data_IF_297370997349
#
_entry.id   IF_297370997349
#
_cell.length_a   1.000
_cell.length_b   1.000
_cell.length_c   1.000
_cell.angle_alpha   90.00
_cell.angle_beta   90.00
_cell.angle_gamma   90.00
#
_symmetry.space_group_name_H-M   'P 1'
#
loop_
_entity.id
_entity.type
_entity.pdbx_description
1 polymer ?
#
# COMPACT_ATOMS: atom_id res chain seq x y z
N UNK A 1 -29.36 9.40 23.44
CA UNK A 1 -28.81 8.74 22.46
C UNK A 1 -29.21 8.94 21.26
N UNK A 2 -28.32 9.69 20.14
CA UNK A 2 -28.75 9.40 19.08
C UNK A 2 -28.37 8.77 17.97
N UNK A 3 -29.10 7.59 17.32
CA UNK A 3 -28.25 6.22 16.71
C UNK A 3 -26.85 6.83 15.36
N UNK A 4 -26.14 6.29 15.03
CA UNK A 4 -25.03 6.70 14.73
C UNK A 4 -25.71 6.94 13.12
N UNK A 5 -25.19 7.49 12.53
CA UNK A 5 -25.06 8.03 10.88
C UNK A 5 -24.79 6.60 9.88
N UNK A 6 -25.07 6.32 9.02
CA UNK A 6 -24.34 5.11 7.81
C UNK A 6 -23.07 5.06 7.69
N UNK A 7 -22.01 6.57 7.50
CA UNK A 7 -20.89 6.70 7.62
C UNK A 7 -20.11 6.15 8.68
N UNK A 8 -20.64 6.74 9.45
CA UNK A 8 -20.00 5.92 11.51
C UNK A 8 -20.55 4.43 11.57
N UNK A 9 -21.38 3.91 11.17
CA UNK A 9 -21.29 2.58 10.95
C UNK A 9 -20.19 1.72 9.95
N UNK A 10 -20.19 2.20 8.85
CA UNK A 10 -19.12 1.66 7.43
C UNK A 10 -17.99 1.96 8.00
N UNK A 11 -17.77 2.61 8.68
CA UNK A 11 -16.59 3.14 9.44
C UNK A 11 -15.28 2.37 10.55
N UNK A 12 -16.86 1.64 11.48
CA UNK A 12 -16.64 0.70 12.72
C UNK A 12 -16.68 -0.71 11.72
N UNK A 13 -17.30 -0.61 10.90
CA UNK A 13 -17.32 -2.22 9.98
C UNK A 13 -16.24 -2.49 9.32
N UNK A 14 -15.83 -1.16 8.62
CA UNK A 14 -14.43 -1.40 7.58
C UNK A 14 -13.31 -1.78 8.16
N UNK A 15 -13.47 -0.68 9.91
CA UNK A 15 -11.77 -1.16 10.59
C UNK A 15 -12.04 -3.05 10.93
N UNK A 16 -13.42 -3.19 11.60
CA UNK A 16 -13.64 -4.66 11.83
C UNK A 16 -13.18 -5.66 10.29
N UNK A 17 -13.77 -5.52 9.54
CA UNK A 17 -12.91 -6.18 8.24
C UNK A 17 -11.20 -6.00 7.99
N UNK A 18 -10.92 -5.06 8.20
CA UNK A 18 -9.44 -4.79 8.50
C UNK A 18 -8.49 -5.42 9.21
N UNK A 19 -9.02 -5.29 10.20
CA UNK A 19 -8.31 -5.94 11.45
C UNK A 19 -8.32 -7.55 11.37
N UNK A 20 -9.27 -8.12 10.83
CA UNK A 20 -9.55 -9.57 10.40
C UNK A 20 -8.73 -10.18 9.42
N UNK A 21 -8.84 -9.62 7.75
CA UNK A 21 -8.20 -9.73 6.48
C UNK A 21 -7.40 -8.63 5.78
N UNK A 22 -6.97 -7.74 6.54
CA UNK A 22 -6.43 -6.29 5.87
C UNK A 22 -4.73 -6.86 6.26
N UNK A 23 -4.33 -6.55 5.06
CA UNK A 23 -2.90 -6.70 5.03
C UNK A 23 -2.27 -5.60 6.28
N UNK A 24 -1.15 -5.84 6.76
CA UNK A 24 -0.43 -5.40 7.78
C UNK A 24 0.67 -4.25 7.06
N UNK A 25 1.08 -3.44 7.45
CA UNK A 25 1.63 -2.50 7.34
C UNK A 25 2.79 -2.30 8.95
N UNK A 26 3.92 -1.69 8.59
CA UNK A 26 4.45 -1.47 10.23
C UNK A 26 5.20 0.22 10.03
N UNK A 27 4.53 1.01 10.99
CA UNK A 27 5.69 2.34 10.36
C UNK A 27 6.86 2.25 11.49
N UNK A 28 7.80 2.89 10.82
CA UNK A 28 8.97 3.41 11.52
C UNK A 28 9.53 2.84 13.02
N UNK A 29 8.39 3.65 13.68
CA UNK A 29 7.97 3.71 14.99
C UNK A 29 7.49 2.70 15.70
N UNK A 30 7.22 1.66 14.58
CA UNK A 30 6.45 0.05 15.37
C UNK A 30 5.15 0.22 15.24
N UNK A 31 4.03 1.21 15.00
CA UNK A 31 2.60 1.20 14.97
C UNK A 31 2.54 0.48 13.74
N UNK A 32 1.46 -0.52 13.86
CA UNK A 32 0.74 -1.44 12.97
C UNK A 32 -0.46 -0.62 12.51
N UNK A 33 -0.40 -0.81 10.87
CA UNK A 33 -1.49 0.22 10.34
C UNK A 33 -2.23 -1.10 9.24
N UNK A 34 -3.68 -1.25 8.84
CA UNK A 34 -4.12 -2.22 8.38
C UNK A 34 -4.98 -1.88 7.06
N UNK A 35 -4.45 -1.95 5.95
CA UNK A 35 -5.04 -1.30 4.63
C UNK A 35 -4.91 -3.22 3.72
N UNK A 36 -4.97 -2.69 2.38
CA UNK A 36 -4.91 -3.57 1.44
C UNK A 36 -4.13 -3.03 0.29
N UNK A 37 -2.84 -4.13 0.26
CA UNK A 37 -1.88 -3.61 -0.43
C UNK A 37 -1.92 -4.25 -1.87
N UNK A 38 -2.15 -3.01 -2.72
CA UNK A 38 -1.83 -3.27 -4.27
C UNK A 38 -0.34 -3.27 -5.21
N UNK A 39 0.19 -3.93 -5.69
CA UNK A 39 1.33 -4.15 -6.26
C UNK A 39 1.13 -4.56 -8.15
N UNK A 40 1.09 -3.47 -9.18
CA UNK A 40 1.26 -3.60 -10.44
C UNK A 40 2.22 -4.56 -11.04
N UNK A 41 3.45 -4.44 -10.10
CA UNK A 41 4.72 -5.10 -11.21
C UNK A 41 4.64 -6.73 -10.46
N UNK A 42 3.36 -7.42 -9.93
CA UNK A 42 3.09 -8.45 -9.09
C UNK A 42 1.99 -9.42 -10.37
N UNK A 43 1.90 -8.69 -10.92
CA UNK A 43 0.28 -9.34 -11.74
C UNK A 43 1.03 -10.26 -12.15
N UNK A 44 0.29 -11.71 -12.72
CA UNK A 44 0.81 -12.92 -13.17
C UNK A 44 0.85 -12.46 -15.12
N UNK A 45 0.22 -11.13 -15.39
CA UNK A 45 -0.05 -11.39 -17.17
C UNK A 45 1.27 -10.50 -17.40
N UNK A 46 2.70 -9.92 -16.39
CA UNK A 46 3.51 -9.23 -16.70
C UNK A 46 4.89 -10.39 -16.49
N UNK A 47 4.66 -11.61 -16.00
CA UNK A 47 5.41 -12.83 -15.71
C UNK A 47 5.10 -13.87 -16.84
N UNK A 48 5.02 -13.38 -17.90
CA UNK A 48 4.25 -14.00 -18.68
C UNK A 48 5.22 -15.40 -19.09
N UNK A 49 5.34 -16.55 -18.64
CA UNK A 49 6.09 -17.79 -19.22
C UNK A 49 6.30 -18.06 -20.42
N UNK A 50 8.00 -17.15 -20.72
CA UNK A 50 8.23 -17.61 -21.75
C UNK A 50 9.54 -16.64 -21.76
N UNK A 51 11.01 -17.40 -21.89
CA UNK A 51 12.30 -16.59 -21.57
C UNK A 51 12.56 -15.63 -23.12
N UNK A 52 11.44 -15.23 -23.40
CA UNK A 52 11.67 -13.86 -24.76
C UNK A 52 10.19 -12.60 -24.21
N UNK A 53 10.41 -12.46 -22.45
CA UNK A 53 9.68 -11.59 -21.86
C UNK A 53 8.93 -10.11 -22.19
N UNK A 54 8.10 -9.46 -22.53
CA UNK A 54 7.87 -7.98 -23.16
C UNK A 54 8.01 -6.98 -21.94
N UNK A 55 8.96 -7.48 -21.06
CA UNK A 55 9.30 -6.96 -19.79
C UNK A 55 10.38 -5.94 -20.11
N UNK A 56 11.08 -5.75 -21.15
CA UNK A 56 11.47 -4.88 -21.82
C UNK A 56 10.84 -3.54 -22.58
N UNK A 57 9.73 -3.34 -22.89
CA UNK A 57 8.88 -3.12 -23.54
C UNK A 57 7.54 -2.26 -23.29
N UNK A 58 6.92 -2.46 -22.09
CA UNK A 58 6.27 -1.70 -20.56
C UNK A 58 7.61 -0.95 -20.18
N UNK A 59 7.41 0.52 -20.30
CA UNK A 59 7.45 1.61 -19.65
C UNK A 59 7.14 1.24 -17.78
N UNK A 60 8.17 0.93 -17.10
CA UNK A 60 7.94 1.04 -15.56
C UNK A 60 6.76 2.34 -15.06
N UNK A 61 7.27 3.32 -15.83
CA UNK A 61 6.30 4.48 -15.80
C UNK A 61 4.33 3.90 -16.67
N UNK A 62 4.44 2.95 -17.31
CA UNK A 62 2.85 2.93 -17.76
C UNK A 62 2.23 1.71 -16.77
N UNK A 63 3.34 1.26 -16.27
CA UNK A 63 2.32 0.04 -15.25
C UNK A 63 2.43 1.23 -13.47
N UNK A 64 1.13 1.44 -13.22
CA UNK A 64 0.65 2.19 -11.99
C UNK A 64 1.60 2.01 -10.77
N UNK A 65 1.80 2.81 -10.02
CA UNK A 65 1.98 3.06 -8.54
C UNK A 65 2.25 2.04 -7.59
N UNK A 66 2.74 1.08 -6.70
CA UNK A 66 2.11 0.68 -5.63
C UNK A 66 0.93 1.61 -4.78
N UNK A 67 0.35 0.68 -4.18
CA UNK A 67 -0.68 1.32 -3.23
C UNK A 67 -1.22 0.51 -2.22
N UNK A 68 -1.17 1.19 -1.03
CA UNK A 68 -1.57 0.67 -0.04
C UNK A 68 -2.94 1.53 0.57
N UNK A 69 -4.16 0.97 0.19
CA UNK A 69 -5.80 1.84 0.85
C UNK A 69 -6.08 1.44 2.32
N UNK A 70 -5.82 2.32 3.03
CA UNK A 70 -6.09 2.35 4.52
C UNK A 70 -7.23 3.33 5.29
N UNK A 71 -8.10 2.98 5.92
CA UNK A 71 -8.75 3.98 6.59
C UNK A 71 -8.58 5.43 6.51
N UNK A 72 -9.30 6.51 6.07
CA UNK A 72 -8.67 7.99 6.31
C UNK A 72 -8.45 8.07 7.71
N UNK A 73 -9.08 7.69 8.84
CA UNK A 73 -8.83 7.94 10.29
C UNK A 73 -7.14 7.74 10.26
N UNK A 74 -6.67 6.67 9.75
CA UNK A 74 -5.19 5.95 9.95
C UNK A 74 -4.78 6.82 9.09
N UNK A 75 -4.93 7.01 7.96
CA UNK A 75 -4.19 7.75 6.49
C UNK A 75 -3.69 9.74 7.58
N UNK A 76 -4.47 9.79 8.75
CA UNK A 76 -4.68 11.27 9.19
C UNK A 76 -3.56 11.53 9.58
N UNK A 77 -2.94 10.17 10.16
CA UNK A 77 -1.43 10.10 10.95
C UNK A 77 -0.01 9.65 9.91
N UNK A 78 -0.51 9.47 8.88
CA UNK A 78 0.23 9.13 7.71
C UNK A 78 0.79 10.65 6.91
N UNK A 79 2.19 10.98 6.90
CA UNK A 79 2.46 12.23 6.61
C UNK A 79 3.44 11.67 4.84
N UNK A 80 3.05 12.87 4.14
CA UNK A 80 4.41 12.50 3.14
C UNK A 80 5.48 12.06 3.66
N UNK A 81 6.17 10.90 2.71
CA UNK A 81 7.82 10.44 3.01
C UNK A 81 7.34 9.58 4.37
N UNK A 82 6.12 9.71 5.17
CA UNK A 82 6.39 8.74 6.00
C UNK A 82 6.90 7.39 5.50
N UNK A 83 7.53 6.32 6.12
CA UNK A 83 8.29 4.97 5.56
C UNK A 83 7.35 3.87 6.36
N UNK A 84 6.73 2.87 6.08
CA UNK A 84 6.08 1.92 5.97
C UNK A 84 6.66 0.56 5.26
N UNK A 85 6.80 -0.51 6.48
CA UNK A 85 7.30 -1.68 6.09
C UNK A 85 5.65 -3.04 5.71
N UNK A 86 5.61 -2.98 4.77
CA UNK A 86 4.46 -4.18 4.32
C UNK A 86 4.58 -5.53 4.73
N UNK A 87 4.25 -5.94 5.64
CA UNK A 87 4.34 -7.56 6.48
C UNK A 87 3.63 -8.35 5.32
N UNK A 88 4.04 -8.23 4.38
CA UNK A 88 3.91 -9.95 3.19
C UNK A 88 5.10 -10.43 2.93
N UNK A 89 5.19 -11.42 2.53
CA UNK A 89 6.07 -12.01 1.65
C UNK A 89 6.62 -11.16 0.52
N UNK A 90 8.28 -11.27 0.74
CA UNK A 90 9.15 -10.46 -0.88
C UNK A 90 8.22 -10.53 -2.41
N UNK A 91 8.11 -12.13 -2.31
CA UNK A 91 7.48 -12.56 -3.59
C UNK A 91 6.46 -11.88 -3.76
N UNK A 92 5.31 -11.48 -2.83
CA UNK A 92 4.22 -10.60 -3.30
C UNK A 92 4.27 -9.58 -2.67
N UNK A 93 5.98 -8.68 -3.05
CA UNK A 93 5.71 -7.70 -3.31
C UNK A 93 5.99 -6.90 -1.54
N UNK A 94 6.06 -7.39 -0.27
CA UNK A 94 5.86 -7.02 1.02
C UNK A 94 7.69 -6.46 0.80
N UNK A 95 7.65 -5.68 1.65
CA UNK A 95 9.47 -5.12 1.46
C UNK A 95 8.83 -3.36 2.44
N UNK A 96 9.75 -2.58 2.16
CA UNK A 96 10.11 -0.97 2.86
C UNK A 96 9.23 -0.41 1.74
N UNK A 97 8.59 0.88 2.39
CA UNK A 97 8.00 1.97 0.89
C UNK A 97 7.71 2.86 1.42
N UNK A 98 8.06 4.31 0.75
CA UNK A 98 7.83 5.47 1.10
C UNK A 98 6.48 6.11 0.46
N UNK A 99 5.68 6.76 1.51
CA UNK A 99 4.91 7.33 1.45
C UNK A 99 5.11 8.49 0.08
N UNK A 100 4.45 8.25 -1.27
CA UNK A 100 4.64 9.63 -2.03
C UNK A 100 3.58 10.80 -1.52
N UNK A 101 1.94 10.39 -2.15
CA UNK A 101 1.09 10.88 -1.52
C UNK A 101 -0.11 10.19 -1.20
N UNK A 102 -1.18 10.73 -0.39
CA UNK A 102 -2.28 10.12 -0.05
C UNK A 102 -3.62 10.61 -1.10
N UNK A 103 -4.22 9.95 -1.53
CA UNK A 103 -5.09 9.87 -2.63
C UNK A 103 -6.27 9.42 -1.89
N UNK A 104 -7.91 10.62 -1.55
CA UNK A 104 -8.60 10.06 -1.34
C UNK A 104 -9.71 9.21 -2.35
N UNK A 105 -10.34 8.39 -2.09
CA UNK A 105 -11.21 7.42 -2.63
C UNK A 105 -12.66 7.60 -2.71
N UNK A 106 -13.41 8.34 -1.45
CA UNK A 106 -14.74 8.77 -1.52
C UNK A 106 -15.19 7.61 -0.37
N UNK A 107 -15.09 6.02 -0.72
CA UNK A 107 -16.03 5.53 0.14
C UNK A 107 -15.02 5.35 1.53
N UNK A 108 -14.81 6.53 2.13
CA UNK A 108 -13.59 6.46 3.25
C UNK A 108 -12.60 6.28 3.79
N UNK A 109 -12.17 5.04 2.57
CA UNK A 109 -10.11 4.47 2.47
C UNK A 109 -9.57 6.09 1.97
N UNK A 110 -8.61 5.77 2.41
CA UNK A 110 -7.40 6.82 1.48
C UNK A 110 -6.55 5.61 0.96
N UNK A 111 -6.24 5.39 -0.43
CA UNK A 111 -4.89 5.15 -1.65
C UNK A 111 -3.38 6.22 -1.08
N UNK A 112 -2.94 5.28 -0.33
CA UNK A 112 -1.26 6.15 -0.16
C UNK A 112 -0.73 5.43 -1.21
N UNK A 113 -0.61 6.48 -1.90
CA UNK A 113 0.67 6.22 -2.97
C UNK A 113 2.34 5.44 -2.74
N UNK A 114 2.95 4.66 -3.16
CA UNK A 114 3.81 4.36 -2.19
C UNK A 114 4.98 4.25 -3.49
N UNK A 115 6.64 4.53 -2.99
CA UNK A 115 7.65 4.22 -3.93
C UNK A 115 8.10 2.91 -2.85
N UNK A 116 9.07 2.02 -4.01
CA UNK A 116 9.94 1.42 -3.01
C UNK A 116 11.10 2.00 -2.47
N UNK A 117 11.32 2.16 -1.15
CA UNK A 117 12.54 2.67 -0.73
C UNK A 117 13.88 1.76 -0.68
N UNK A 118 14.55 2.41 -1.73
CA UNK A 118 15.48 1.98 -2.09
C UNK A 118 16.63 2.70 -1.35
N UNK A 119 17.14 2.37 0.01
CA UNK A 119 18.16 2.97 0.64
C UNK A 119 19.26 2.36 -0.60
N UNK A 120 20.12 3.73 -0.83
CA UNK A 120 20.86 3.81 -1.54
C UNK A 120 22.00 2.76 -0.87
N UNK A 121 22.41 1.76 -1.46
CA UNK A 121 23.60 1.29 -0.99
C UNK A 121 24.18 2.34 -1.90
N UNK A 122 25.42 3.40 -1.23
CA UNK A 122 26.24 3.81 -1.96
C UNK A 122 27.20 2.72 -1.94
N UNK A 123 27.60 2.32 -2.87
CA UNK A 123 28.60 1.76 -3.29
C UNK A 123 29.94 2.58 -3.40
N UNK A 124 30.36 2.22 -2.30
CA UNK A 124 32.02 2.82 -2.19
C UNK A 124 32.80 2.10 -3.16
N UNK A 125 33.25 2.50 -4.07
CA UNK A 125 34.28 1.72 -5.00
C UNK A 125 35.08 2.54 -5.60
#
# INVERSE_FOLDING_TARGET
MARPSFRERMAVLSTRILQRVGDRATLEDGTEVMGAFENPFLDPQVGGKSGKGLASAVDAAELGEPRFSVLAADAARLHNESVLTIELPPAEGGGRYRVVRPEPTGDGMVALVLEVDHERTADIF
#
